data_IF_322414409983
#
_entry.id   IF_322414409983
#
_cell.length_a   1.000
_cell.length_b   1.000
_cell.length_c   1.000
_cell.angle_alpha   90.00
_cell.angle_beta   90.00
_cell.angle_gamma   90.00
#
_symmetry.space_group_name_H-M   'P 1'
#
loop_
_entity.id
_entity.type
_entity.pdbx_description
1 polymer ?
#
# COMPACT_ATOMS: atom_id res chain seq x y z
N UNK A 1 17.13 -0.71 -7.38
CA UNK A 1 15.58 -0.42 -6.96
C UNK A 1 15.41 0.73 -7.86
N UNK A 2 13.59 0.99 -7.96
CA UNK A 2 13.10 1.88 -8.99
C UNK A 2 12.62 2.93 -8.70
N UNK A 3 12.79 4.06 -8.33
CA UNK A 3 12.17 5.13 -7.79
C UNK A 3 10.66 5.47 -8.61
N UNK A 4 9.27 5.79 -8.88
CA UNK A 4 8.20 6.53 -8.57
C UNK A 4 7.96 7.21 -7.91
N UNK A 5 7.84 8.77 -8.52
CA UNK A 5 7.07 9.66 -7.77
C UNK A 5 5.36 10.02 -8.35
N UNK A 6 4.68 10.37 -7.40
CA UNK A 6 2.85 10.49 -7.46
C UNK A 6 2.81 11.67 -7.07
N UNK A 7 2.35 12.08 -8.56
CA UNK A 7 2.32 13.50 -8.48
C UNK A 7 0.68 13.71 -7.58
N UNK A 8 -0.04 15.23 -7.78
CA UNK A 8 -1.56 15.76 -7.38
C UNK A 8 -2.43 14.19 -8.15
N UNK A 9 -3.46 13.82 -7.78
CA UNK A 9 -4.16 13.03 -8.22
C UNK A 9 -3.63 11.60 -8.16
N UNK A 10 -2.29 11.15 -7.96
CA UNK A 10 -2.08 9.97 -7.90
C UNK A 10 -1.90 9.16 -9.45
N UNK A 11 -0.64 7.99 -8.94
CA UNK A 11 -1.13 6.74 -10.24
C UNK A 11 -1.11 5.48 -9.87
N UNK A 12 -1.48 4.62 -10.51
CA UNK A 12 -1.96 3.51 -10.11
C UNK A 12 -0.69 2.79 -10.85
N UNK A 13 0.47 1.52 -10.37
CA UNK A 13 1.28 0.69 -11.24
C UNK A 13 0.94 -0.45 -10.87
N UNK A 14 0.51 -1.35 -11.92
CA UNK A 14 -0.47 -2.85 -11.52
C UNK A 14 0.93 -4.04 -12.20
N UNK A 15 1.30 -4.85 -11.22
CA UNK A 15 1.43 -5.16 -11.75
C UNK A 15 1.45 -7.16 -11.52
N UNK A 16 1.77 -8.33 -12.10
CA UNK A 16 1.22 -9.54 -11.64
C UNK A 16 2.36 -10.58 -10.95
N UNK A 17 2.42 -10.71 -9.89
CA UNK A 17 3.55 -11.65 -9.09
C UNK A 17 2.94 -12.46 -8.70
N UNK A 18 4.11 -13.41 -7.97
CA UNK A 18 3.85 -14.44 -6.55
C UNK A 18 5.11 -14.27 -6.10
N UNK A 19 4.75 -13.66 -5.00
CA UNK A 19 5.47 -13.16 -3.77
C UNK A 19 4.93 -13.12 -2.55
N UNK A 20 5.98 -14.03 -1.25
CA UNK A 20 5.74 -14.19 -0.83
C UNK A 20 6.31 -12.99 0.73
N UNK A 21 6.85 -12.37 0.49
CA UNK A 21 7.49 -11.24 0.97
C UNK A 21 7.46 -9.58 0.45
N UNK A 22 7.31 -8.90 0.84
CA UNK A 22 7.00 -7.35 0.56
C UNK A 22 7.35 -6.51 0.97
N UNK A 23 8.39 -5.54 0.37
CA UNK A 23 9.00 -4.15 1.25
C UNK A 23 8.82 -2.96 0.44
N UNK A 24 8.37 -1.99 0.87
CA UNK A 24 8.66 -0.72 -0.18
C UNK A 24 9.35 0.46 0.91
N UNK A 25 10.00 1.41 0.63
CA UNK A 25 10.72 2.75 1.06
C UNK A 25 9.54 3.35 0.25
N UNK A 26 8.90 4.40 1.15
CA UNK A 26 8.23 5.57 0.93
C UNK A 26 8.63 6.92 1.82
N UNK A 27 7.65 7.57 1.55
CA UNK A 27 8.04 9.06 1.68
C UNK A 27 6.57 9.83 1.36
N UNK A 28 6.05 10.11 2.23
CA UNK A 28 4.54 10.89 1.82
C UNK A 28 4.41 12.05 3.02
N UNK A 29 3.10 13.09 2.98
CA UNK A 29 2.51 14.03 4.23
C UNK A 29 1.17 13.85 4.00
N UNK A 30 0.52 12.45 3.19
CA UNK A 30 -0.43 11.87 3.38
C UNK A 30 -1.01 11.37 4.55
N UNK A 31 -2.11 11.82 5.18
CA UNK A 31 -2.07 10.99 6.74
C UNK A 31 -3.13 9.47 6.48
N UNK A 32 -3.50 9.66 5.23
CA UNK A 32 -4.46 8.66 4.90
C UNK A 32 -3.84 8.16 3.14
N UNK A 33 -3.57 7.07 2.96
CA UNK A 33 -3.14 6.17 1.51
C UNK A 33 -2.98 5.26 1.57
N UNK A 34 -3.63 4.29 0.56
CA UNK A 34 -2.85 3.21 -0.05
C UNK A 34 -1.63 3.49 -0.67
N UNK A 35 -0.28 2.41 -0.43
CA UNK A 35 0.42 2.17 -0.64
C UNK A 35 0.64 0.73 -1.85
N UNK A 36 0.26 -0.27 -1.35
CA UNK A 36 0.48 -1.50 -2.48
C UNK A 36 -0.46 -2.00 -1.89
N UNK A 37 -1.46 -2.53 -2.60
CA UNK A 37 -2.04 -4.19 -2.53
C UNK A 37 -1.87 -5.20 -2.95
N UNK A 38 -1.85 -6.04 -2.98
CA UNK A 38 -1.93 -7.38 -3.59
C UNK A 38 -3.02 -7.95 -3.08
N UNK A 39 -4.05 -8.34 -4.60
CA UNK A 39 -5.06 -9.58 -4.59
C UNK A 39 -4.74 -10.32 -4.85
N UNK A 40 -5.68 -11.43 -4.64
CA UNK A 40 -5.30 -12.93 -4.42
C UNK A 40 -6.29 -12.99 -6.26
N UNK A 41 -5.78 -14.97 -6.66
CA UNK A 41 -6.35 -15.07 -7.96
C UNK A 41 -7.81 -14.80 -7.68
N UNK A 42 -8.77 -14.52 -8.46
CA UNK A 42 -10.23 -14.00 -8.79
C UNK A 42 -11.03 -15.25 -8.22
N UNK A 43 -11.60 -14.87 -7.06
CA UNK A 43 -12.94 -15.47 -6.70
C UNK A 43 -12.39 -16.44 -5.29
N UNK A 44 -10.71 -15.75 -5.03
CA UNK A 44 -10.68 -16.46 -3.48
C UNK A 44 -10.77 -15.10 -2.80
N UNK A 45 -10.73 -13.53 -2.42
CA UNK A 45 -11.37 -12.81 -2.09
C UNK A 45 -10.56 -11.96 -0.78
N UNK A 46 -9.22 -13.03 -0.75
CA UNK A 46 -7.98 -12.73 0.13
C UNK A 46 -7.25 -11.52 -0.43
N UNK A 47 -6.37 -10.72 0.68
CA UNK A 47 -5.64 -10.00 -0.22
C UNK A 47 -4.89 -9.10 1.17
N UNK A 48 -3.59 -8.82 0.27
CA UNK A 48 -2.93 -8.14 1.52
C UNK A 48 -2.95 -6.75 1.14
N UNK A 49 -2.65 -5.38 1.86
CA UNK A 49 -3.06 -3.95 1.90
C UNK A 49 -1.97 -3.71 3.24
N UNK A 50 -0.96 -2.78 2.19
CA UNK A 50 0.06 -1.96 3.30
C UNK A 50 -0.77 -0.12 2.80
N UNK A 51 -1.15 -0.33 4.34
CA UNK A 51 -1.58 1.60 3.74
C UNK A 51 -1.08 2.63 5.11
N UNK A 52 -1.28 3.97 4.70
CA UNK A 52 -1.20 4.41 6.31
C UNK A 52 -2.50 5.14 6.76
N UNK A 53 -2.47 5.03 7.62
CA UNK A 53 -3.95 5.18 8.45
C UNK A 53 -3.28 6.36 9.35
N UNK A 54 -4.32 6.83 9.69
CA UNK A 54 -4.37 8.26 10.51
C UNK A 54 -4.65 7.85 12.01
N UNK A 55 -3.45 7.87 12.64
CA UNK A 55 -3.43 7.98 14.17
C UNK A 55 -4.73 8.07 14.97
N UNK A 56 -5.60 7.54 15.41
CA UNK A 56 -6.74 7.96 16.41
C UNK A 56 -6.13 7.87 17.40
N UNK A 57 -6.45 8.77 18.76
CA UNK A 57 -5.54 8.52 19.84
C UNK A 57 -6.44 7.83 20.67
N UNK A 58 -5.58 6.77 21.26
CA UNK A 58 -6.78 5.53 22.02
C UNK A 58 -6.67 4.70 21.35
N UNK A 59 -6.64 4.86 20.18
CA UNK A 59 -6.57 2.73 19.32
C UNK A 59 -5.60 1.82 19.79
N UNK A 60 -4.60 2.02 20.59
CA UNK A 60 -3.55 1.25 20.99
C UNK A 60 -2.48 1.02 19.88
N UNK A 61 -2.74 2.22 19.17
CA UNK A 61 -1.09 2.32 17.78
C UNK A 61 -0.32 2.48 18.64
N UNK A 62 1.11 1.65 18.55
CA UNK A 62 2.12 1.44 18.92
C UNK A 62 2.90 3.12 18.84
#
# INVERSE_FOLDING_TARGET
GTTYIFGRGGALITYTTRADRLAVGFSTQLKEAVLVRVESAKGLGDYLELHIVRAVPGDGGV
#
